data_IF_663239710961
#
_entry.id   IF_663239710961
#
_cell.length_a   1.000
_cell.length_b   1.000
_cell.length_c   1.000
_cell.angle_alpha   90.00
_cell.angle_beta   90.00
_cell.angle_gamma   90.00
#
_symmetry.space_group_name_H-M   'P 1'
#
loop_
_entity.id
_entity.type
_entity.pdbx_description
1 polymer ?
#
# COMPACT_ATOMS: atom_id res chain seq x y z
N UNK A 1 28.27 -35.35 30.93
CA UNK A 1 27.72 -35.69 29.81
C UNK A 1 27.30 -33.97 28.99
N UNK A 2 28.05 -33.08 28.32
CA UNK A 2 27.96 -32.09 27.86
C UNK A 2 27.30 -31.81 26.18
N UNK A 3 26.17 -31.64 26.38
CA UNK A 3 25.61 -31.00 25.35
C UNK A 3 25.87 -29.32 24.50
N UNK A 4 26.00 -29.35 23.86
CA UNK A 4 26.64 -27.83 22.93
C UNK A 4 25.54 -27.48 22.34
N UNK A 5 25.40 -26.28 22.69
CA UNK A 5 24.81 -24.89 22.35
C UNK A 5 24.69 -24.72 21.16
N UNK A 6 23.74 -24.80 20.33
CA UNK A 6 23.42 -24.29 18.77
C UNK A 6 23.07 -23.05 18.69
N UNK A 7 23.94 -21.72 19.04
CA UNK A 7 23.22 -20.58 18.81
C UNK A 7 23.14 -20.25 17.57
N UNK A 8 22.60 -20.59 16.31
CA UNK A 8 22.35 -20.12 15.46
C UNK A 8 22.23 -18.78 15.48
N UNK A 9 22.63 -17.91 14.80
CA UNK A 9 22.57 -16.41 14.21
C UNK A 9 21.84 -16.02 13.37
N UNK A 10 20.24 -16.24 13.07
CA UNK A 10 19.21 -15.87 11.96
C UNK A 10 19.66 -14.46 11.74
N UNK A 11 20.34 -13.59 12.15
CA UNK A 11 20.02 -11.96 11.65
C UNK A 11 21.37 -11.47 10.72
N UNK A 12 22.34 -12.30 10.80
CA UNK A 12 23.40 -12.19 9.88
C UNK A 12 23.06 -12.49 7.87
N UNK A 13 22.05 -13.50 8.01
CA UNK A 13 21.44 -14.00 6.84
C UNK A 13 20.37 -12.84 6.05
N UNK A 14 19.36 -12.53 6.88
CA UNK A 14 18.10 -11.48 6.77
C UNK A 14 19.21 -10.13 6.25
N UNK A 15 20.49 -10.00 6.96
CA UNK A 15 20.62 -8.60 6.56
C UNK A 15 21.26 -8.62 5.30
N UNK A 16 22.25 -9.87 4.84
CA UNK A 16 23.03 -10.12 3.63
C UNK A 16 21.65 -10.24 2.40
N UNK A 17 21.30 -11.21 2.64
CA UNK A 17 19.69 -10.89 1.11
C UNK A 17 19.11 -9.17 1.05
N UNK A 18 19.07 -8.91 1.89
CA UNK A 18 18.54 -7.15 2.04
C UNK A 18 19.23 -6.13 0.93
N UNK A 19 20.62 -6.30 1.50
CA UNK A 19 22.00 -5.68 0.67
C UNK A 19 22.15 -5.97 -0.61
N UNK A 20 22.02 -7.73 -0.94
CA UNK A 20 21.93 -8.37 -2.42
C UNK A 20 20.66 -7.52 -3.35
N UNK A 21 19.73 -7.66 -2.87
CA UNK A 21 18.70 -6.84 -3.41
C UNK A 21 18.25 -5.83 -3.66
N UNK A 22 19.30 -4.75 -2.95
CA UNK A 22 19.55 -3.36 -3.32
C UNK A 22 20.43 -3.20 -4.31
N UNK A 23 21.37 -3.90 -4.24
CA UNK A 23 22.36 -3.59 -5.02
C UNK A 23 22.35 -4.14 -6.54
N UNK A 24 20.89 -4.81 -6.61
CA UNK A 24 20.87 -5.66 -8.43
C UNK A 24 19.78 -4.51 -8.70
N UNK A 25 19.24 -3.48 -7.95
CA UNK A 25 18.26 -2.65 -8.51
C UNK A 25 19.31 -1.45 -9.43
N UNK A 26 20.64 -1.27 -9.06
CA UNK A 26 21.21 -0.22 -9.51
C UNK A 26 22.02 -0.23 -10.44
N UNK A 27 22.06 -1.56 -11.30
CA UNK A 27 23.23 -1.96 -12.28
C UNK A 27 22.50 -2.14 -13.56
N UNK A 28 21.13 -2.35 -13.72
CA UNK A 28 20.14 -2.28 -14.90
C UNK A 28 20.32 -1.60 -16.00
N UNK A 29 20.95 -1.67 -17.30
CA UNK A 29 20.96 -0.61 -18.43
C UNK A 29 19.44 0.39 -18.55
N UNK A 30 19.75 1.49 -19.33
CA UNK A 30 18.55 2.36 -19.13
C UNK A 30 18.28 2.88 -20.31
N UNK A 31 17.07 1.66 -20.81
CA UNK A 31 16.49 1.25 -22.25
C UNK A 31 14.95 1.48 -21.69
N UNK A 32 14.52 2.87 -21.31
CA UNK A 32 13.06 2.91 -20.96
C UNK A 32 12.42 3.09 -22.23
N UNK A 33 12.39 2.25 -23.06
CA UNK A 33 11.60 2.42 -24.29
C UNK A 33 10.00 2.24 -23.78
N UNK A 34 9.61 1.69 -23.18
CA UNK A 34 7.81 1.23 -23.31
C UNK A 34 7.33 2.18 -22.08
N UNK A 35 7.85 2.92 -21.20
CA UNK A 35 6.80 4.08 -20.90
C UNK A 35 6.31 5.31 -21.44
N UNK A 36 5.63 5.77 -21.41
CA UNK A 36 4.55 7.13 -22.00
C UNK A 36 5.67 7.74 -21.90
N UNK A 37 6.28 8.76 -23.25
CA UNK A 37 6.58 9.20 -23.69
C UNK A 37 7.21 10.52 -22.90
N UNK A 38 6.39 10.79 -21.65
CA UNK A 38 5.71 11.53 -21.39
C UNK A 38 6.15 11.81 -19.50
N UNK A 39 7.16 12.71 -19.31
CA UNK A 39 7.90 13.10 -17.83
C UNK A 39 6.58 13.26 -16.87
N UNK A 40 5.69 13.56 -16.88
CA UNK A 40 4.73 13.84 -15.76
C UNK A 40 3.78 12.95 -16.17
N UNK A 41 2.51 12.18 -15.09
CA UNK A 41 1.59 11.66 -15.92
C UNK A 41 0.64 11.17 -14.33
N UNK A 42 -0.77 11.57 -14.04
CA UNK A 42 -1.52 11.23 -13.32
C UNK A 42 -2.56 9.85 -13.71
N UNK A 43 -2.00 9.26 -12.60
CA UNK A 43 -2.80 7.71 -12.59
C UNK A 43 -4.17 7.89 -12.20
N UNK A 44 -5.24 7.17 -11.84
CA UNK A 44 -6.38 6.49 -11.35
C UNK A 44 -6.74 5.21 -11.72
N UNK A 45 -7.48 4.04 -10.41
CA UNK A 45 -6.71 3.11 -10.40
C UNK A 45 -7.98 2.44 -9.16
N UNK A 46 -8.79 1.52 -9.59
CA UNK A 46 -9.58 0.58 -8.80
C UNK A 46 -8.19 0.30 -7.95
N UNK A 47 -8.67 0.04 -6.77
CA UNK A 47 -8.00 -1.03 -5.81
C UNK A 47 -8.61 -1.97 -5.01
N UNK A 48 -8.17 -3.69 -4.80
CA UNK A 48 -8.66 -4.43 -4.13
C UNK A 48 -7.49 -4.45 -2.75
N UNK A 49 -8.12 -4.71 -1.65
CA UNK A 49 -7.29 -4.63 -0.37
C UNK A 49 -7.49 -6.02 -0.07
N UNK A 50 -6.69 -6.82 0.30
CA UNK A 50 -7.38 -8.20 1.15
C UNK A 50 -6.32 -7.65 2.35
N UNK A 51 -6.64 -7.87 3.94
CA UNK A 51 -6.07 -7.66 4.94
C UNK A 51 -5.85 -8.99 5.61
N UNK A 52 -4.82 -8.87 6.77
CA UNK A 52 -4.42 -10.06 7.75
C UNK A 52 -3.70 -9.72 8.51
N UNK A 53 -4.02 -10.84 9.57
CA UNK A 53 -3.48 -10.21 11.05
C UNK A 53 -4.39 -9.46 11.93
N UNK A 54 -4.06 -9.36 13.51
CA UNK A 54 -4.28 -8.70 14.70
C UNK A 54 -4.81 -7.21 14.21
N UNK A 55 -4.22 -6.08 13.31
CA UNK A 55 -4.57 -5.26 12.90
C UNK A 55 -5.71 -5.15 12.54
N UNK A 56 -6.10 -6.18 11.60
CA UNK A 56 -7.24 -6.32 11.24
C UNK A 56 -8.57 -7.03 11.21
N UNK A 57 -8.51 -7.70 12.32
CA UNK A 57 -9.25 -8.85 13.18
C UNK A 57 -10.15 -8.32 12.88
N UNK A 58 -11.41 -9.07 12.33
CA UNK A 58 -13.08 -9.08 11.78
C UNK A 58 -13.13 -7.87 10.70
N UNK A 59 -11.72 -7.43 10.06
CA UNK A 59 -11.96 -6.52 8.79
C UNK A 59 -12.20 -7.57 7.65
N UNK A 60 -12.97 -7.09 7.34
CA UNK A 60 -13.09 -8.36 5.96
C UNK A 60 -12.39 -7.25 4.28
N UNK A 61 -11.62 -8.06 3.44
CA UNK A 61 -11.21 -7.41 2.36
C UNK A 61 -11.90 -6.62 1.74
N UNK A 62 -11.44 -5.57 1.36
CA UNK A 62 -12.41 -3.98 0.86
C UNK A 62 -11.99 -3.79 -0.50
N UNK A 63 -12.60 -2.78 -1.43
CA UNK A 63 -12.10 -2.46 -2.53
C UNK A 63 -12.41 -0.81 -2.61
N UNK A 64 -11.81 -0.16 -3.25
CA UNK A 64 -11.57 1.24 -3.11
C UNK A 64 -10.82 1.98 -4.67
N UNK A 65 -10.27 3.20 -4.05
CA UNK A 65 -9.85 3.50 -5.57
C UNK A 65 -8.50 4.46 -4.96
N UNK A 66 -7.44 4.75 -6.02
CA UNK A 66 -6.22 5.33 -5.84
C UNK A 66 -6.18 6.60 -6.88
N UNK A 67 -5.41 7.93 -6.48
CA UNK A 67 -5.24 8.69 -7.23
C UNK A 67 -3.60 9.29 -7.31
N UNK A 68 -2.55 9.46 -8.29
CA UNK A 68 -1.58 9.80 -7.98
C UNK A 68 -1.03 10.45 -8.96
N UNK A 69 -0.06 11.61 -8.47
CA UNK A 69 0.81 11.89 -9.79
C UNK A 69 2.02 11.08 -10.03
N UNK A 70 2.60 11.08 -10.96
CA UNK A 70 4.44 10.46 -11.08
C UNK A 70 4.88 11.47 -11.76
N UNK A 71 6.55 11.17 -11.53
CA UNK A 71 7.62 11.75 -12.42
C UNK A 71 8.19 10.83 -12.70
N UNK A 72 8.31 10.81 -13.79
CA UNK A 72 9.39 9.85 -14.54
C UNK A 72 10.90 10.40 -15.59
N UNK A 73 11.84 10.77 -14.60
CA UNK A 73 12.98 11.22 -15.04
C UNK A 73 13.99 10.12 -16.17
N UNK A 74 13.48 8.93 -15.61
CA UNK A 74 14.52 7.98 -16.70
C UNK A 74 13.36 6.39 -16.34
N UNK A 75 13.94 5.54 -16.04
CA UNK A 75 13.72 3.82 -15.58
C UNK A 75 13.13 4.23 -14.20
N UNK A 76 13.40 4.82 -13.38
CA UNK A 76 12.82 5.45 -12.68
C UNK A 76 11.50 6.08 -12.39
N UNK A 77 10.74 5.97 -11.68
CA UNK A 77 8.91 6.65 -11.58
C UNK A 77 9.19 6.80 -10.13
N UNK A 78 8.52 7.74 -9.60
CA UNK A 78 8.20 8.47 -8.17
C UNK A 78 6.82 9.10 -8.28
N UNK A 79 6.02 8.32 -8.17
CA UNK A 79 4.30 8.77 -7.69
C UNK A 79 4.42 9.39 -6.01
N UNK A 80 3.27 10.35 -6.18
CA UNK A 80 2.69 10.69 -4.60
C UNK A 80 1.36 10.57 -4.96
N UNK A 81 0.67 10.19 -4.21
CA UNK A 81 -0.88 9.63 -4.43
C UNK A 81 -2.17 9.82 -3.19
N UNK A 82 -3.25 9.37 -3.34
CA UNK A 82 -4.19 9.21 -1.97
C UNK A 82 -4.84 8.10 -2.61
N UNK A 83 -5.16 7.28 -1.59
CA UNK A 83 -5.66 6.00 -1.69
C UNK A 83 -7.24 6.18 -0.65
N UNK A 84 -8.26 5.18 -0.78
CA UNK A 84 -9.47 5.35 0.01
C UNK A 84 -9.88 3.77 0.16
N UNK A 85 -10.12 2.83 0.96
CA UNK A 85 -10.89 1.64 0.50
C UNK A 85 -11.99 1.55 1.71
N UNK A 86 -12.89 0.80 1.49
CA UNK A 86 -14.22 0.79 2.29
C UNK A 86 -14.26 -0.83 2.37
N UNK A 87 -14.21 -1.35 3.95
CA UNK A 87 -13.99 -2.58 4.19
C UNK A 87 -15.31 -2.69 5.02
N UNK A 88 -16.03 -4.08 5.32
CA UNK A 88 -16.84 -4.52 6.26
C UNK A 88 -15.83 -5.04 7.23
N UNK A 89 -16.55 -4.65 8.41
CA UNK A 89 -16.49 -5.14 10.17
C UNK A 89 -17.89 -5.90 10.33
N UNK A 90 -17.84 -7.32 10.77
CA UNK A 90 -18.01 -8.28 11.14
C UNK A 90 -18.30 -8.26 12.90
N UNK A 91 -19.34 -7.60 13.27
CA UNK A 91 -19.41 -7.91 14.72
C UNK A 91 -20.52 -8.57 15.49
N UNK A 92 -20.21 -9.56 16.07
CA UNK A 92 -21.63 -10.16 16.41
C UNK A 92 -22.83 -9.41 17.20
N UNK A 93 -22.28 -8.48 17.73
CA UNK A 93 -22.96 -7.32 18.72
C UNK A 93 -23.50 -6.08 17.74
N UNK A 94 -22.12 -5.59 16.71
CA UNK A 94 -23.22 -4.16 16.18
C UNK A 94 -23.40 -5.04 14.70
N UNK A 95 -23.29 -5.85 14.38
CA UNK A 95 -23.43 -6.74 13.27
C UNK A 95 -22.70 -5.80 11.86
N UNK A 96 -22.83 -5.53 10.81
CA UNK A 96 -22.26 -5.51 9.75
C UNK A 96 -21.97 -3.75 9.45
N UNK A 97 -20.76 -3.32 9.79
CA UNK A 97 -20.19 -1.80 9.85
C UNK A 97 -19.22 -1.69 8.37
N UNK A 98 -19.34 -0.53 8.27
CA UNK A 98 -18.01 -0.37 7.16
C UNK A 98 -17.17 0.23 8.10
N UNK A 99 -15.61 -0.14 7.61
CA UNK A 99 -14.55 0.64 7.94
C UNK A 99 -13.65 1.15 6.93
N UNK A 100 -13.60 2.46 7.26
CA UNK A 100 -12.74 3.28 5.93
C UNK A 100 -11.47 3.26 5.94
N UNK A 101 -10.45 2.57 5.13
CA UNK A 101 -8.88 3.09 5.06
C UNK A 101 -8.90 3.99 4.50
N UNK A 102 -8.12 5.61 4.48
CA UNK A 102 -7.35 6.20 3.41
C UNK A 102 -6.22 7.18 4.01
N UNK A 103 -5.60 7.62 3.22
CA UNK A 103 -4.29 8.53 3.76
C UNK A 103 -3.53 8.37 2.21
N UNK A 104 -2.37 8.54 2.51
CA UNK A 104 -1.38 9.37 0.96
C UNK A 104 -0.07 8.35 1.32
N UNK A 105 0.25 8.33 0.08
CA UNK A 105 1.84 7.49 -0.10
C UNK A 105 2.37 7.79 -1.30
N UNK A 106 3.41 7.37 -0.66
CA UNK A 106 4.85 7.72 -1.87
C UNK A 106 4.99 6.60 -2.69
N UNK A 107 5.57 6.07 -4.19
CA UNK A 107 5.62 5.37 -4.59
C UNK A 107 6.65 5.25 -5.55
N UNK A 108 7.94 4.93 -4.97
CA UNK A 108 9.05 4.67 -6.82
C UNK A 108 8.85 3.57 -6.98
N UNK A 109 9.43 3.84 -8.37
CA UNK A 109 8.91 2.42 -9.49
C UNK A 109 10.37 2.15 -10.33
N UNK A 110 11.34 1.07 -10.30
CA UNK A 110 11.96 0.45 -11.06
C UNK A 110 11.08 -0.24 -12.40
N UNK A 111 10.97 0.83 -13.89
CA UNK A 111 10.47 0.07 -15.02
C UNK A 111 11.19 -0.76 -15.18
N UNK A 112 11.62 -2.32 -16.01
CA UNK A 112 12.35 -3.06 -16.76
C UNK A 112 12.24 -2.71 -17.96
N UNK A 113 13.40 -2.96 -18.66
CA UNK A 113 13.73 -2.67 -19.83
C UNK A 113 13.41 -4.22 -20.36
N UNK A 114 12.49 -4.73 -21.26
CA UNK A 114 11.85 -6.05 -21.57
C UNK A 114 11.77 -6.27 -23.32
N UNK A 115 12.14 -4.93 -23.97
CA UNK A 115 12.95 -4.75 -25.59
C UNK A 115 11.27 -4.76 -26.20
N UNK A 116 10.25 -4.54 -25.07
CA UNK A 116 8.84 -4.33 -25.94
C UNK A 116 8.49 -3.06 -25.68
N UNK A 117 7.65 -2.49 -26.90
CA UNK A 117 7.72 -1.31 -27.13
C UNK A 117 5.80 -1.41 -26.58
N UNK A 118 5.47 -2.24 -26.18
CA UNK A 118 3.56 -2.24 -25.49
C UNK A 118 3.99 -2.50 -23.76
N UNK A 119 4.58 -3.81 -23.64
CA UNK A 119 4.51 -3.88 -22.19
C UNK A 119 6.06 -3.18 -21.34
N UNK A 120 5.68 -2.84 -20.31
CA UNK A 120 6.35 -2.22 -19.05
C UNK A 120 6.55 -2.99 -17.75
N UNK A 121 7.00 -3.88 -17.51
CA UNK A 121 7.19 -4.63 -16.20
C UNK A 121 7.54 -3.85 -15.70
N UNK A 122 6.99 -3.38 -13.94
CA UNK A 122 8.20 -2.50 -12.79
C UNK A 122 8.06 -3.65 -11.43
N UNK A 123 9.15 -3.16 -11.17
CA UNK A 123 9.61 -2.98 -9.62
C UNK A 123 8.79 -1.93 -8.94
N UNK A 124 8.38 -2.05 -7.34
CA UNK A 124 8.22 -1.22 -6.72
C UNK A 124 7.69 -1.36 -5.27
N UNK A 125 8.45 -0.16 -4.27
CA UNK A 125 8.16 -0.23 -3.49
C UNK A 125 7.08 1.00 -2.85
N UNK A 126 6.36 0.65 -1.79
CA UNK A 126 5.03 2.07 -1.03
C UNK A 126 5.26 2.09 0.53
N UNK A 127 5.22 3.58 0.90
CA UNK A 127 5.44 3.82 1.88
C UNK A 127 4.11 4.41 1.77
N UNK A 128 3.26 4.02 3.12
CA UNK A 128 1.80 4.86 3.15
C UNK A 128 1.63 5.32 4.45
N UNK A 129 1.42 6.77 4.56
CA UNK A 129 0.50 6.92 5.85
C UNK A 129 -0.96 6.99 6.02
N UNK A 130 -2.05 5.59 6.44
CA UNK A 130 -3.25 5.38 6.54
C UNK A 130 -3.54 5.89 7.75
N UNK A 131 -5.26 6.37 7.70
CA UNK A 131 -5.95 6.24 9.15
C UNK A 131 -7.25 5.55 8.91
N UNK A 132 -7.31 4.55 9.83
CA UNK A 132 -8.90 3.39 9.72
C UNK A 132 -9.89 4.47 10.30
N UNK A 133 -11.00 4.65 10.02
CA UNK A 133 -12.21 5.00 10.90
C UNK A 133 -12.88 4.21 10.25
N UNK A 134 -13.89 4.06 11.40
CA UNK A 134 -15.44 3.66 11.65
C UNK A 134 -16.53 4.41 12.75
N UNK A 135 -17.17 5.15 11.92
CA UNK A 135 -18.48 5.52 11.95
C UNK A 135 -19.85 5.03 12.86
N UNK A 136 -20.34 5.23 14.12
CA UNK A 136 -21.21 4.33 14.49
C UNK A 136 -23.05 5.33 15.14
N UNK A 137 -23.58 4.89 14.88
CA UNK A 137 -24.68 5.53 15.96
C UNK A 137 -25.28 4.82 16.75
N UNK A 138 -25.27 5.53 17.75
CA UNK A 138 -25.26 4.38 19.08
C UNK A 138 -26.43 4.70 19.74
N UNK A 139 -27.99 4.23 19.59
CA UNK A 139 -29.08 5.11 20.35
C UNK A 139 -29.25 6.73 20.05
N UNK A 140 -28.64 7.01 18.96
CA UNK A 140 -28.80 8.37 18.58
C UNK A 140 -27.39 9.05 18.90
N UNK A 141 -26.55 8.94 19.54
CA UNK A 141 -25.39 9.62 19.64
C UNK A 141 -24.36 8.75 18.40
N UNK A 142 -23.92 10.01 17.93
CA UNK A 142 -22.50 9.60 16.92
C UNK A 142 -21.18 9.37 17.83
N UNK A 143 -20.36 8.23 17.73
CA UNK A 143 -19.53 7.54 18.02
C UNK A 143 -18.36 7.58 17.39
N UNK A 144 -16.97 8.22 16.99
CA UNK A 144 -15.89 7.53 15.91
C UNK A 144 -14.63 7.17 16.42
N UNK A 145 -14.75 5.63 15.91
CA UNK A 145 -13.36 5.54 16.10
C UNK A 145 -12.28 5.53 15.19
N UNK A 146 -11.03 6.04 15.78
CA UNK A 146 -10.18 6.13 14.33
C UNK A 146 -8.35 5.58 14.68
N UNK A 147 -8.04 5.28 14.11
CA UNK A 147 -6.76 4.70 14.23
C UNK A 147 -5.77 5.18 13.32
N UNK A 148 -4.55 5.39 13.44
CA UNK A 148 -3.10 6.07 12.46
C UNK A 148 -2.68 5.10 12.41
N UNK A 149 -2.16 4.88 10.90
CA UNK A 149 -0.63 3.76 10.81
C UNK A 149 -0.16 4.46 9.55
N UNK A 150 0.91 3.39 9.75
CA UNK A 150 2.44 3.36 8.50
C UNK A 150 2.61 2.14 7.99
N UNK A 151 2.79 1.98 6.65
CA UNK A 151 2.71 0.88 5.63
C UNK A 151 4.23 0.71 4.99
N UNK A 152 4.28 -0.13 4.69
CA UNK A 152 5.67 -0.62 3.83
C UNK A 152 5.12 -1.40 2.66
N UNK A 153 5.15 -1.19 1.66
CA UNK A 153 4.64 -2.60 0.49
C UNK A 153 5.54 -2.59 -0.37
N UNK A 154 6.29 -3.82 -0.78
CA UNK A 154 6.73 -4.21 -1.90
C UNK A 154 5.96 -5.03 -3.07
N UNK A 155 6.24 -4.98 -4.12
CA UNK A 155 5.55 -5.75 -5.48
C UNK A 155 5.87 -4.89 -6.66
N UNK A 156 5.32 -5.07 -7.63
CA UNK A 156 5.20 -4.95 -8.52
C UNK A 156 4.46 -4.85 -9.84
N UNK A 157 4.15 -4.48 -10.91
CA UNK A 157 3.06 -4.75 -12.12
C UNK A 157 4.08 -4.58 -13.52
N UNK A 158 2.49 -4.07 -14.37
CA UNK A 158 2.71 -4.16 -15.60
C UNK A 158 2.45 -2.83 -16.44
N UNK A 159 2.82 -2.20 -16.76
CA UNK A 159 2.27 -0.63 -17.68
C UNK A 159 2.14 -1.59 -19.03
N UNK A 160 0.75 -1.44 -19.63
CA UNK A 160 0.29 -2.14 -21.36
C UNK A 160 0.04 -0.61 -22.01
N UNK A 161 0.58 -0.52 -22.85
CA UNK A 161 0.44 1.24 -23.68
C UNK A 161 -0.42 0.63 -24.68
N UNK A 162 -1.30 1.61 -24.19
CA UNK A 162 -2.74 1.89 -25.45
C UNK A 162 -2.86 3.01 -26.34
N UNK A 163 -2.31 3.82 -26.26
CA UNK A 163 -1.58 5.07 -27.12
C UNK A 163 -0.76 5.94 -26.43
N UNK A 164 0.34 6.63 -27.05
CA UNK A 164 1.46 7.74 -26.69
C UNK A 164 1.11 8.10 -25.52
N UNK A 165 0.13 8.40 -24.82
CA UNK A 165 -0.04 8.84 -23.91
C UNK A 165 -0.67 7.91 -22.57
N UNK A 166 -1.47 7.61 -22.59
CA UNK A 166 -2.44 6.33 -22.03
C UNK A 166 -1.67 4.58 -21.75
N UNK A 167 -1.62 5.02 -20.64
CA UNK A 167 -1.08 3.07 -20.18
C UNK A 167 -1.89 2.74 -19.30
N UNK A 168 -2.65 0.95 -19.68
CA UNK A 168 -3.20 0.39 -18.48
C UNK A 168 -2.60 0.09 -17.71
N UNK A 169 -2.63 0.03 -16.24
CA UNK A 169 -1.43 -0.29 -15.18
C UNK A 169 -2.17 -1.34 -14.51
N UNK A 170 -1.46 -2.50 -14.57
CA UNK A 170 -1.81 -3.42 -13.61
C UNK A 170 -0.71 -3.99 -12.11
N UNK A 171 -0.87 -4.05 -11.54
CA UNK A 171 -0.12 -4.02 -10.68
C UNK A 171 -0.80 -4.84 -8.79
N UNK A 172 0.28 -5.49 -8.00
CA UNK A 172 0.01 -6.44 -6.95
C UNK A 172 1.75 -5.74 -5.88
N UNK A 173 0.84 -5.30 -4.80
CA UNK A 173 1.90 -5.18 -4.05
C UNK A 173 1.53 -6.03 -2.61
N UNK A 174 2.59 -6.18 -1.61
CA UNK A 174 2.27 -6.79 -0.52
C UNK A 174 3.36 -6.32 0.41
N UNK A 175 2.66 -5.91 1.83
CA UNK A 175 3.09 -5.37 2.83
C UNK A 175 2.87 -5.31 4.08
N UNK A 176 3.24 -4.79 4.95
CA UNK A 176 3.28 -4.59 6.57
C UNK A 176 2.70 -3.25 6.70
N UNK A 177 1.44 -2.85 7.87
CA UNK A 177 1.33 -1.79 8.43
C UNK A 177 1.43 -1.97 10.13
N UNK A 178 1.40 -1.20 10.27
CA UNK A 178 1.29 -0.91 12.10
C UNK A 178 0.41 0.37 12.40
N UNK A 179 -0.81 0.48 13.09
CA UNK A 179 -1.15 1.19 13.64
C UNK A 179 -0.81 1.83 14.94
N UNK A 180 -1.60 2.70 14.71
CA UNK A 180 -1.34 3.52 16.89
C UNK A 180 -2.33 2.37 17.51
N UNK A 181 -2.77 3.42 19.14
CA UNK A 181 -3.85 2.74 19.24
C UNK A 181 -5.10 3.66 19.16
N UNK A 182 -5.98 3.21 19.22
CA UNK A 182 -7.47 3.91 18.91
C UNK A 182 -7.86 5.33 19.57
N UNK A 183 -7.89 5.85 19.01
CA UNK A 183 -8.89 6.95 19.46
C UNK A 183 -10.44 7.44 19.25
N UNK A 184 -11.32 7.29 20.58
CA UNK A 184 -12.60 7.39 20.14
C UNK A 184 -12.69 8.45 20.86
N UNK A 185 -14.07 9.43 19.69
CA UNK A 185 -14.36 10.89 19.88
C UNK A 185 -16.34 10.38 19.92
N UNK A 186 -16.50 10.35 21.23
CA UNK A 186 -18.34 10.76 21.30
C UNK A 186 -18.41 12.11 21.78
N UNK A 187 -19.69 12.15 20.75
CA UNK A 187 -20.44 13.17 20.46
C UNK A 187 -21.01 13.69 22.12
N UNK A 188 -20.66 15.08 22.24
CA UNK A 188 -21.02 15.78 24.23
C UNK A 188 -19.66 15.38 24.96
N UNK A 189 -19.01 14.31 24.94
CA UNK A 189 -18.00 13.71 25.66
C UNK A 189 -16.70 13.91 25.52
N UNK A 190 -16.33 14.27 24.07
CA UNK A 190 -15.03 14.18 23.70
C UNK A 190 -14.16 12.69 23.57
N UNK A 191 -12.64 12.97 23.26
CA UNK A 191 -12.11 12.29 23.00
C UNK A 191 -11.37 11.67 23.79
N UNK A 192 -10.84 10.30 23.72
CA UNK A 192 -10.40 9.03 24.78
C UNK A 192 -9.45 8.48 23.72
N UNK A 193 -8.43 8.00 24.33
CA UNK A 193 -7.40 7.04 23.52
C UNK A 193 -7.75 6.15 24.27
N UNK A 194 -7.64 4.98 23.64
CA UNK A 194 -7.85 3.21 23.87
C UNK A 194 -6.22 2.88 24.10
N UNK A 195 -5.48 2.76 25.59
CA UNK A 195 -4.17 1.93 25.11
C UNK A 195 -3.94 0.83 24.97
N UNK A 196 -2.93 0.35 24.06
CA UNK A 196 -3.07 -0.66 23.98
C UNK A 196 -3.94 -1.91 22.69
N UNK A 197 -4.39 -0.64 21.97
CA UNK A 197 -4.81 -1.11 20.98
C UNK A 197 -4.60 -1.23 19.58
N UNK A 198 -2.98 -0.84 19.84
CA UNK A 198 -2.22 -1.23 18.90
C UNK A 198 -1.87 -2.25 17.86
N UNK A 199 -2.07 -2.46 16.57
CA UNK A 199 -1.69 -3.56 16.35
C UNK A 199 -1.08 -3.44 14.88
N UNK A 200 -0.44 -4.76 14.49
CA UNK A 200 0.08 -4.87 13.52
C UNK A 200 -0.50 -5.90 12.52
N UNK A 201 -0.02 -5.50 10.95
CA UNK A 201 -0.90 -6.49 10.37
C UNK A 201 -0.22 -6.76 8.73
N UNK A 202 -0.80 -7.12 8.09
CA UNK A 202 -0.24 -7.45 6.30
C UNK A 202 -1.34 -6.94 5.64
N UNK A 203 -1.17 -6.54 4.36
CA UNK A 203 -1.58 -6.67 3.22
C UNK A 203 -1.90 -6.76 2.24
N UNK A 204 -2.49 -7.44 1.04
CA UNK A 204 -1.87 -7.30 -0.27
C UNK A 204 -3.10 -6.81 -0.87
N UNK A 205 -2.57 -5.33 -1.85
CA UNK A 205 -3.35 -4.45 -2.75
C UNK A 205 -2.96 -5.45 -4.53
N UNK A 206 -4.10 -5.19 -4.76
CA UNK A 206 -4.20 -5.37 -6.00
C UNK A 206 -4.93 -4.38 -6.67
N UNK A 207 -4.38 -3.86 -7.82
CA UNK A 207 -4.45 -2.56 -8.72
C UNK A 207 -4.84 -2.69 -10.69
N UNK A 208 -5.52 -2.29 -10.66
CA UNK A 208 -5.84 -1.92 -11.89
C UNK A 208 -6.14 -0.26 -12.19
N UNK A 209 -6.29 0.61 -13.52
CA UNK A 209 -5.75 1.94 -13.82
C UNK A 209 -5.36 2.38 -14.85
N UNK A 210 -6.07 3.29 -15.03
CA UNK A 210 -5.12 4.33 -16.22
C UNK A 210 -3.94 5.26 -15.37
N UNK A 211 -2.94 5.56 -16.62
CA UNK A 211 -2.31 6.54 -16.37
C UNK A 211 -2.14 7.06 -17.54
N UNK A 212 -2.21 8.67 -17.32
CA UNK A 212 -2.32 9.57 -18.59
C UNK A 212 -0.88 10.45 -18.67
N UNK A 213 -0.11 10.26 -19.84
CA UNK A 213 1.00 11.39 -19.57
C UNK A 213 0.61 13.19 -19.60
N UNK A 214 0.87 13.94 -19.08
CA UNK A 214 1.14 14.69 -18.96
C UNK A 214 2.51 15.73 -19.65
N UNK A 215 2.63 16.47 -20.83
CA UNK A 215 4.13 16.86 -20.55
C UNK A 215 5.05 16.11 -20.09
#
# INVERSE_FOLDING_TARGET
>A
MHLPSINARPRRMLAALATLSLAALTTLPTAAAAQSAQRYSVQASGIFVGTFGEAYDGLKSGVGLEAQFRITPSAWSYGFGLQGSSHKFDDATLGEETVTLSGIFFEPRRVLDVGSSQFAPYLSARLAFLQQSLDLDVNGTAVSASASGAQVNGGGGVLIRLSPKVNLDLGATYGLIKFSDVEVDIAGVGKTKVEGSSGNGSNLVLRAGLAIGIK
#
